data_IF_432164232265
#
_entry.id   IF_432164232265
#
_cell.length_a   1.000
_cell.length_b   1.000
_cell.length_c   1.000
_cell.angle_alpha   90.00
_cell.angle_beta   90.00
_cell.angle_gamma   90.00
#
_symmetry.space_group_name_H-M   'P 1'
#
loop_
_entity.id
_entity.type
_entity.pdbx_description
1 polymer ?
#
# COMPACT_ATOMS: atom_id res chain seq x y z
N UNK A 1 -16.48 0.86 -4.23
CA UNK A 1 -15.33 0.13 -3.38
C UNK A 1 -13.97 0.68 -2.98
N UNK A 2 -13.27 0.26 -2.06
CA UNK A 2 -12.33 0.83 -0.97
C UNK A 2 -11.10 0.38 -1.46
N UNK A 3 -9.85 0.64 -1.63
CA UNK A 3 -9.01 0.06 -1.91
C UNK A 3 -7.54 0.98 -0.97
N UNK A 4 -6.34 0.65 -1.18
CA UNK A 4 -4.94 0.65 -0.35
C UNK A 4 -3.59 0.26 -0.92
N UNK A 5 -3.26 1.32 -1.41
CA UNK A 5 -1.91 1.76 -1.93
C UNK A 5 -0.33 1.68 -0.72
N UNK A 6 -0.27 0.54 -1.37
CA UNK A 6 1.19 0.06 -0.44
C UNK A 6 2.67 0.56 -1.64
N UNK A 7 3.56 1.08 -0.84
CA UNK A 7 4.64 1.10 -1.57
C UNK A 7 6.01 1.39 -0.50
N UNK A 8 7.20 1.93 -1.11
CA UNK A 8 8.23 2.34 -0.29
C UNK A 8 8.00 3.83 -0.04
N UNK A 9 8.80 4.60 1.04
CA UNK A 9 8.78 5.59 1.23
C UNK A 9 9.40 6.77 -0.41
N UNK A 10 9.97 6.01 -1.30
CA UNK A 10 10.86 6.66 -2.32
C UNK A 10 9.61 7.13 -3.18
N UNK A 11 8.80 6.16 -3.44
CA UNK A 11 7.75 6.63 -4.20
C UNK A 11 6.32 7.18 -3.97
N UNK A 12 6.73 8.05 -2.78
CA UNK A 12 5.23 9.02 -2.08
C UNK A 12 4.68 9.53 -2.82
N UNK A 13 4.93 10.41 -3.95
CA UNK A 13 3.96 10.80 -5.47
C UNK A 13 3.85 10.24 -6.21
N UNK A 14 3.87 9.21 -6.36
CA UNK A 14 3.61 7.79 -7.19
C UNK A 14 2.04 7.41 -6.64
N UNK A 15 2.62 7.45 -5.35
CA UNK A 15 1.27 6.85 -4.68
C UNK A 15 -0.19 7.81 -4.21
N UNK A 16 0.44 8.56 -3.98
CA UNK A 16 -0.35 10.00 -4.25
C UNK A 16 -1.39 10.50 -5.43
N UNK A 17 -0.40 10.45 -6.68
CA UNK A 17 -0.63 10.61 -7.87
C UNK A 17 -2.19 8.97 -8.26
N UNK A 18 -1.65 7.76 -7.78
CA UNK A 18 -2.60 6.91 -7.87
C UNK A 18 -3.80 6.64 -7.28
N UNK A 19 -3.43 7.31 -6.09
CA UNK A 19 -4.64 7.57 -4.90
C UNK A 19 -5.49 8.68 -6.02
N UNK A 20 -5.39 9.54 -6.14
CA UNK A 20 -5.93 10.67 -6.65
C UNK A 20 -6.67 10.06 -7.61
N UNK A 21 -6.21 9.13 -9.05
CA UNK A 21 -6.64 9.07 -10.05
C UNK A 21 -8.06 7.78 -9.38
N UNK A 22 -7.70 7.48 -8.30
CA UNK A 22 -8.36 6.27 -8.16
C UNK A 22 -9.46 6.97 -7.18
N UNK A 23 -9.22 7.60 -6.34
CA UNK A 23 -10.44 8.80 -5.64
C UNK A 23 -11.61 9.72 -6.86
N UNK A 24 -11.00 10.04 -8.04
CA UNK A 24 -11.59 11.05 -8.71
C UNK A 24 -12.45 10.15 -9.60
N UNK A 25 -12.05 8.69 -9.55
CA UNK A 25 -13.02 7.32 -10.30
C UNK A 25 -14.67 7.06 -8.98
N UNK A 26 -14.47 7.90 -8.00
CA UNK A 26 -15.24 7.28 -6.82
C UNK A 26 -14.55 6.42 -5.80
N UNK A 27 -13.64 6.00 -5.98
CA UNK A 27 -13.26 4.72 -4.74
C UNK A 27 -12.65 5.59 -3.89
N UNK A 28 -12.94 5.05 -2.54
CA UNK A 28 -12.42 5.00 -1.12
C UNK A 28 -11.31 4.75 -1.06
N UNK A 29 -9.64 5.84 -0.40
CA UNK A 29 -9.16 5.35 0.19
C UNK A 29 -8.92 5.40 1.83
N UNK A 30 -8.49 3.76 2.24
CA UNK A 30 -9.07 3.34 3.56
C UNK A 30 -7.97 4.09 4.25
N UNK A 31 -6.95 3.81 3.95
CA UNK A 31 -5.25 4.73 4.50
C UNK A 31 -4.66 5.10 3.92
N UNK A 32 -4.51 6.81 3.82
CA UNK A 32 -2.82 7.45 3.53
C UNK A 32 -2.36 7.79 4.20
N UNK A 33 -1.10 6.70 4.02
CA UNK A 33 0.08 6.24 5.05
C UNK A 33 1.05 7.66 4.63
N UNK A 34 1.27 8.80 3.07
CA UNK A 34 2.01 8.99 2.95
C UNK A 34 1.64 10.69 3.55
N UNK A 35 0.51 10.68 4.24
CA UNK A 35 0.32 11.65 5.41
C UNK A 35 0.61 11.57 6.81
N UNK A 36 1.54 10.38 6.82
CA UNK A 36 2.35 10.08 7.66
C UNK A 36 3.75 10.68 8.52
N UNK A 37 4.55 11.24 9.56
CA UNK A 37 5.28 11.56 9.76
C UNK A 37 6.14 10.39 10.35
N UNK A 38 7.19 10.13 10.23
CA UNK A 38 8.33 9.09 10.37
C UNK A 38 7.87 8.77 11.70
N UNK A 39 7.87 7.55 12.15
CA UNK A 39 7.35 7.18 13.60
C UNK A 39 9.25 7.17 14.02
N UNK A 40 8.90 7.91 15.18
CA UNK A 40 10.15 8.21 16.20
C UNK A 40 10.30 7.22 17.48
N UNK A 41 8.87 6.63 18.10
CA UNK A 41 8.94 6.07 18.98
C UNK A 41 7.94 4.47 18.97
N UNK A 42 8.52 3.26 19.57
CA UNK A 42 7.48 2.43 19.50
C UNK A 42 5.81 2.43 19.62
N UNK A 43 5.40 3.54 20.41
CA UNK A 43 3.82 3.34 20.24
C UNK A 43 3.50 4.04 18.91
N UNK A 44 3.79 4.94 18.23
CA UNK A 44 4.16 5.72 16.70
C UNK A 44 4.37 4.36 15.61
N UNK A 45 4.86 3.70 15.92
CA UNK A 45 5.38 2.76 15.00
C UNK A 45 4.20 1.75 14.96
N UNK A 46 3.47 0.93 16.30
CA UNK A 46 2.55 0.62 16.97
C UNK A 46 1.20 0.74 15.91
N UNK A 47 0.83 1.63 16.07
CA UNK A 47 -0.21 2.62 15.86
C UNK A 47 -0.48 2.90 14.06
N UNK A 48 0.57 3.57 13.73
CA UNK A 48 0.88 3.39 12.28
C UNK A 48 0.34 1.72 11.30
N UNK A 49 1.03 0.85 11.93
CA UNK A 49 0.99 -0.75 11.67
C UNK A 49 -0.33 -1.19 11.46
N UNK A 50 -0.64 -0.50 13.07
CA UNK A 50 -2.08 -1.10 13.12
C UNK A 50 -3.42 -0.55 12.38
N UNK A 51 -3.00 0.96 12.06
CA UNK A 51 -3.58 1.33 10.85
C UNK A 51 -3.33 1.11 9.66
N UNK A 52 -2.16 0.87 9.19
CA UNK A 52 -1.72 0.06 7.50
C UNK A 52 -2.42 -1.64 7.31
N UNK A 53 -2.77 -2.25 8.78
CA UNK A 53 -3.06 -3.40 8.72
C UNK A 53 -4.85 -3.27 8.90
N UNK A 54 -5.69 -2.45 9.42
CA UNK A 54 -7.01 -2.04 9.25
C UNK A 54 -7.09 -1.51 7.93
N UNK A 55 -6.30 -1.01 7.23
CA UNK A 55 -6.87 -0.26 5.88
C UNK A 55 -6.55 -1.57 4.65
N UNK A 56 -5.76 -2.74 5.03
CA UNK A 56 -5.98 -3.95 4.26
C UNK A 56 -7.08 -4.47 4.21
N UNK A 57 -7.58 -4.68 5.49
CA UNK A 57 -8.63 -5.46 6.08
C UNK A 57 -9.52 -4.97 5.54
N UNK A 58 -9.58 -3.96 5.65
CA UNK A 58 -11.16 -2.70 4.88
C UNK A 58 -10.79 -2.54 3.22
N UNK A 59 -10.12 -2.74 2.38
CA UNK A 59 -9.75 -2.68 1.16
C UNK A 59 -10.46 -3.77 0.94
N UNK A 60 -11.23 -3.37 -0.31
CA UNK A 60 -11.87 -3.91 -1.64
C UNK A 60 -10.93 -5.15 -2.26
N UNK A 61 -9.59 -4.16 -2.85
CA UNK A 61 -8.38 -4.17 -3.42
C UNK A 61 -7.48 -3.40 -3.00
N UNK A 62 -5.87 -4.41 -3.31
CA UNK A 62 -4.86 -3.22 -3.04
C UNK A 62 -3.91 -3.31 -4.00
N UNK A 63 -3.20 -1.99 -4.02
CA UNK A 63 -2.24 -1.73 -5.33
C UNK A 63 -0.58 -1.70 -4.58
N UNK A 64 0.25 -2.64 -4.69
CA UNK A 64 1.38 -2.16 -4.56
C UNK A 64 2.42 -1.51 -5.99
N UNK A 65 2.89 -0.77 -5.66
CA UNK A 65 4.08 0.08 -6.24
C UNK A 65 5.58 -0.67 -6.06
N UNK A 66 5.83 -1.26 -7.06
CA UNK A 66 7.36 -1.52 -6.75
C UNK A 66 8.28 -0.37 -7.10
N UNK A 67 9.66 -0.29 -6.58
CA UNK A 67 10.22 -1.18 -5.82
C UNK A 67 9.85 -0.59 -3.98
N UNK A 68 9.20 -1.68 -3.55
CA UNK A 68 8.00 -1.76 -1.97
C UNK A 68 8.83 -1.64 -1.07
N UNK A 69 8.67 -1.28 0.22
CA UNK A 69 9.50 -1.21 1.33
C UNK A 69 8.92 -2.49 2.30
N UNK A 70 9.67 -3.00 3.19
CA UNK A 70 9.70 -3.94 4.14
C UNK A 70 7.87 -4.29 4.40
N UNK A 71 7.68 -2.97 5.32
CA UNK A 71 6.02 -2.98 5.23
C UNK A 71 4.97 -3.48 4.21
N UNK A 72 5.08 -3.17 2.80
CA UNK A 72 4.49 -3.28 1.79
C UNK A 72 4.42 -4.97 1.41
N UNK A 73 5.59 -5.77 1.72
CA UNK A 73 5.43 -6.98 1.90
C UNK A 73 4.52 -7.74 3.04
N UNK A 74 4.45 -6.81 3.58
CA UNK A 74 3.35 -7.87 5.24
C UNK A 74 1.97 -7.03 4.85
N UNK A 75 1.69 -6.33 4.66
CA UNK A 75 0.48 -5.89 3.20
C UNK A 75 0.27 -6.83 2.27
N UNK A 76 0.70 -7.20 1.42
CA UNK A 76 0.93 -8.14 0.56
C UNK A 76 0.70 -9.38 1.13
N UNK A 77 1.02 -10.37 2.30
CA UNK A 77 0.90 -11.35 2.71
C UNK A 77 -0.39 -11.01 3.47
N UNK A 78 -0.81 -10.45 4.43
CA UNK A 78 -2.38 -9.69 4.80
C UNK A 78 -3.44 -10.00 3.84
N UNK A 79 -3.11 -9.40 2.67
CA UNK A 79 -4.40 -9.12 1.95
C UNK A 79 -4.44 -10.69 0.74
N UNK A 80 -3.08 -11.28 0.70
CA UNK A 80 -3.34 -12.61 0.18
C UNK A 80 -4.04 -13.98 1.07
N UNK A 81 -3.76 -13.82 2.17
CA UNK A 81 -4.75 -14.54 3.40
C UNK A 81 -5.79 -14.37 3.64
N UNK A 82 -6.10 -13.04 3.16
CA UNK A 82 -7.50 -12.58 3.45
C UNK A 82 -8.58 -12.85 1.81
N UNK A 83 -7.93 -13.49 0.60
CA UNK A 83 -8.11 -13.57 -0.50
C UNK A 83 -8.43 -12.14 -1.26
N UNK A 84 -7.93 -11.29 -1.40
CA UNK A 84 -7.94 -9.78 -1.60
C UNK A 84 -7.78 -9.83 -3.06
N UNK A 85 -7.96 -8.73 -3.59
CA UNK A 85 -7.73 -8.59 -5.26
C UNK A 85 -6.16 -7.80 -5.20
N UNK A 86 -5.68 -8.30 -5.90
CA UNK A 86 -3.80 -7.75 -5.43
C UNK A 86 -3.51 -7.16 -7.03
N UNK A 87 -3.17 -5.66 -7.21
CA UNK A 87 -3.07 -5.23 -8.15
C UNK A 87 -0.96 -4.70 -8.08
N UNK A 88 -0.28 -5.81 -8.86
CA UNK A 88 0.96 -5.57 -8.18
C UNK A 88 1.57 -4.98 -9.44
N UNK A 89 2.04 -3.35 -9.31
CA UNK A 89 2.73 -2.49 -10.63
C UNK A 89 4.66 -2.30 -10.57
N UNK A 90 4.85 -2.68 -11.63
CA UNK A 90 6.47 -2.49 -11.34
C UNK A 90 7.04 -1.29 -12.67
N UNK A 91 7.69 -0.98 -12.58
CA UNK A 91 7.58 0.13 -13.61
C UNK A 91 9.01 -0.86 -14.62
N UNK A 92 9.62 -1.69 -13.80
CA UNK A 92 10.68 -2.23 -14.38
C UNK A 92 10.30 -3.61 -15.09
N UNK A 93 10.53 -4.40 -15.79
CA UNK A 93 10.30 -5.83 -15.49
C UNK A 93 11.45 -6.91 -15.22
N UNK A 94 11.73 -6.68 -13.97
CA UNK A 94 12.56 -7.16 -13.20
C UNK A 94 11.68 -8.54 -12.69
N UNK A 95 10.37 -8.59 -12.93
CA UNK A 95 9.74 -9.64 -12.73
C UNK A 95 9.87 -10.65 -13.71
N UNK A 96 10.07 -10.81 -14.91
CA UNK A 96 10.51 -11.88 -15.70
C UNK A 96 11.80 -12.00 -15.28
N UNK A 97 12.68 -11.36 -14.88
CA UNK A 97 14.33 -12.09 -14.27
C UNK A 97 14.38 -13.07 -13.67
N UNK A 98 13.97 -14.33 -13.84
CA UNK A 98 13.96 -15.61 -13.63
C UNK A 98 15.77 -16.28 -13.22
N UNK A 99 16.32 -15.22 -13.54
CA UNK A 99 17.65 -15.45 -13.78
C UNK A 99 18.46 -15.70 -12.17
#
# INVERSE_FOLDING_TARGET
MKFYVASSFKNIDKVRYVSEQLKNKGYIHTYDWTKNKRASTFKELKQIGQKEKNAVIESDFIVILLPAGKSSHIELGIALGLNKKVILYSPNDQRNDFA
#
